data_IF_794539295279
#
_entry.id   IF_794539295279
#
_cell.length_a   1.000
_cell.length_b   1.000
_cell.length_c   1.000
_cell.angle_alpha   90.00
_cell.angle_beta   90.00
_cell.angle_gamma   90.00
#
_symmetry.space_group_name_H-M   'P 1'
#
loop_
_entity.id
_entity.type
_entity.pdbx_description
1 polymer ?
#
# COMPACT_ATOMS: atom_id res chain seq x y z
N UNK A 1 -1.57 -2.59 1.32
CA UNK A 1 -0.99 -1.05 0.55
C UNK A 1 -0.07 -0.77 -0.39
N UNK A 2 1.57 -1.03 0.52
CA UNK A 2 2.19 -1.21 0.16
C UNK A 2 2.49 -1.75 -1.55
N UNK A 3 1.98 -3.05 -1.74
CA UNK A 3 1.89 -3.62 -2.72
C UNK A 3 0.99 -3.21 -3.89
N UNK A 4 -0.41 -2.73 -3.84
CA UNK A 4 -1.24 -2.42 -4.60
C UNK A 4 -0.82 -0.91 -4.99
N UNK A 5 0.19 0.38 -3.70
CA UNK A 5 0.36 1.39 -4.68
C UNK A 5 1.51 1.38 -5.53
N UNK A 6 1.83 -0.02 -5.99
CA UNK A 6 3.08 -0.18 -6.90
C UNK A 6 2.06 -1.06 -8.06
N UNK A 7 0.85 -1.44 -7.62
CA UNK A 7 -0.01 -2.24 -8.39
C UNK A 7 0.57 -3.50 -8.99
N UNK A 8 1.70 -4.21 -7.67
CA UNK A 8 2.34 -5.45 -8.21
C UNK A 8 1.08 -6.70 -8.13
N UNK A 9 0.83 -7.13 -9.03
CA UNK A 9 0.11 -8.11 -9.19
C UNK A 9 0.56 -9.49 -8.20
N UNK A 10 1.65 -9.99 -8.70
CA UNK A 10 2.03 -11.32 -7.83
C UNK A 10 2.19 -11.11 -6.03
N UNK A 11 2.25 -9.86 -5.75
CA UNK A 11 2.63 -10.16 -4.23
C UNK A 11 1.12 -9.48 -3.94
N UNK A 12 0.85 -8.99 -4.29
CA UNK A 12 -0.88 -8.37 -4.40
C UNK A 12 -1.82 -9.94 -3.92
N UNK A 13 -1.65 -11.13 -5.28
CA UNK A 13 -2.32 -12.47 -5.28
C UNK A 13 -2.16 -13.06 -4.01
N UNK A 14 -0.71 -13.06 -3.55
CA UNK A 14 -0.54 -14.04 -2.86
C UNK A 14 -0.85 -13.94 -1.45
N UNK A 15 -1.01 -12.12 -1.03
CA UNK A 15 -1.11 -11.85 0.45
C UNK A 15 -2.76 -11.59 0.34
N UNK A 16 -3.30 -11.00 -0.71
CA UNK A 16 -4.57 -11.36 -0.55
C UNK A 16 -5.70 -12.10 0.10
N UNK A 17 -5.18 -13.16 -0.42
CA UNK A 17 -5.25 -14.77 -0.04
C UNK A 17 -5.41 -15.21 1.42
N UNK A 18 -4.27 -14.93 1.54
CA UNK A 18 -3.71 -15.06 3.03
C UNK A 18 -4.60 -13.90 3.94
N UNK A 19 -4.65 -13.14 3.89
CA UNK A 19 -5.24 -12.47 4.56
C UNK A 19 -6.89 -12.36 4.69
N UNK A 20 -7.26 -12.98 3.51
CA UNK A 20 -8.80 -13.11 3.55
C UNK A 20 -8.97 -14.34 4.84
N UNK A 21 -8.29 -15.31 4.34
CA UNK A 21 -8.18 -16.53 5.44
C UNK A 21 -7.42 -16.09 6.97
N UNK A 22 -7.36 -15.37 7.19
CA UNK A 22 -6.62 -14.82 8.23
C UNK A 22 -8.11 -13.70 8.99
N UNK A 23 -9.24 -13.91 7.86
CA UNK A 23 -10.03 -13.17 8.54
C UNK A 23 -10.56 -11.62 8.20
N UNK A 24 -9.47 -10.98 6.96
CA UNK A 24 -10.01 -9.85 6.46
C UNK A 24 -11.04 -9.55 5.93
N UNK A 25 -12.12 -8.93 5.93
CA UNK A 25 -13.23 -9.01 4.99
C UNK A 25 -13.10 -9.15 3.58
N UNK A 26 -14.04 -9.63 2.80
CA UNK A 26 -14.05 -9.37 1.68
C UNK A 26 -14.26 -7.93 0.93
N UNK A 27 -15.11 -6.64 1.67
CA UNK A 27 -15.26 -5.74 1.36
C UNK A 27 -14.22 -4.94 1.86
N UNK A 28 -12.99 -4.72 2.82
CA UNK A 28 -12.10 -4.31 3.10
C UNK A 28 -10.93 -5.18 1.81
N UNK A 29 -11.05 -6.01 1.83
CA UNK A 29 -10.32 -6.29 0.29
C UNK A 29 -10.70 -5.75 -1.04
N UNK A 30 -12.22 -5.44 -1.45
CA UNK A 30 -12.27 -5.07 -2.56
C UNK A 30 -12.09 -3.82 -2.20
N UNK A 31 -11.82 -2.94 -0.77
CA UNK A 31 -11.94 -1.21 -1.09
C UNK A 31 -10.25 -1.38 -1.46
N UNK A 32 -9.17 -1.94 -0.63
CA UNK A 32 -8.03 -2.04 -0.46
C UNK A 32 -7.88 -2.45 -2.39
N UNK A 33 -8.66 -2.64 -3.23
CA UNK A 33 -8.22 -3.45 -4.65
C UNK A 33 -8.30 -2.53 -5.17
N UNK A 34 -9.44 -1.79 -4.70
CA UNK A 34 -9.71 0.04 -5.95
C UNK A 34 -9.39 1.15 -5.42
N UNK A 35 -8.06 1.29 -4.34
CA UNK A 35 -7.29 1.93 -3.85
C UNK A 35 -8.34 3.23 -2.90
N UNK A 36 -9.25 2.81 -2.11
CA UNK A 36 -10.34 3.35 -1.58
C UNK A 36 -10.16 3.47 -0.05
N UNK A 37 -10.36 3.71 0.66
CA UNK A 37 -10.17 3.99 2.15
C UNK A 37 -11.37 2.57 2.54
N UNK A 38 -10.71 1.30 3.50
CA UNK A 38 -12.37 0.64 3.93
C UNK A 38 -13.05 1.14 5.37
N UNK A 39 -14.01 1.01 5.08
CA UNK A 39 -15.21 1.45 6.10
C UNK A 39 -15.52 0.38 7.22
N UNK A 40 -16.05 0.69 7.95
CA UNK A 40 -15.94 -0.28 9.63
C UNK A 40 -14.72 -0.85 10.41
N UNK A 41 -13.52 -0.39 9.94
CA UNK A 41 -12.18 -0.30 10.55
C UNK A 41 -12.08 -0.14 12.08
N UNK A 42 -11.72 -1.05 12.83
CA UNK A 42 -11.17 -0.80 14.27
C UNK A 42 -10.26 0.83 14.19
N UNK A 43 -9.97 0.95 15.54
CA UNK A 43 -9.52 2.48 15.69
C UNK A 43 -7.78 2.66 15.55
N UNK A 44 -7.40 1.12 15.80
CA UNK A 44 -5.99 0.65 15.05
C UNK A 44 -5.72 0.78 13.98
N UNK A 45 -6.85 0.14 13.48
CA UNK A 45 -6.85 -0.40 11.69
C UNK A 45 -7.37 1.16 11.37
N UNK A 46 -7.63 2.12 11.62
CA UNK A 46 -7.97 3.57 10.94
C UNK A 46 -6.32 3.98 11.21
N UNK A 47 -5.46 4.42 12.61
CA UNK A 47 -4.34 4.75 12.47
C UNK A 47 -3.29 4.33 11.35
N UNK A 48 -3.43 2.89 11.50
CA UNK A 48 -2.58 2.06 10.53
C UNK A 48 -2.72 2.52 9.02
N UNK A 49 -4.11 3.09 8.54
CA UNK A 49 -4.39 3.21 7.59
C UNK A 49 -3.85 4.27 7.22
N UNK A 50 -4.31 5.92 7.94
CA UNK A 50 -3.81 7.09 7.90
C UNK A 50 -2.06 7.14 7.65
N UNK A 51 -1.56 6.19 8.54
CA UNK A 51 -0.03 6.20 8.70
C UNK A 51 0.55 5.65 7.36
N UNK A 52 0.20 4.54 6.78
CA UNK A 52 0.56 4.24 5.43
C UNK A 52 0.08 4.34 4.33
N UNK A 53 -1.08 5.07 4.70
CA UNK A 53 -1.07 5.81 3.06
C UNK A 53 -0.35 7.16 3.24
N UNK A 54 -0.44 8.14 4.44
CA UNK A 54 0.44 9.32 4.16
C UNK A 54 1.57 9.08 4.09
N UNK A 55 2.36 7.75 4.22
CA UNK A 55 3.78 7.72 4.13
C UNK A 55 3.78 7.68 2.81
N UNK A 56 2.83 6.52 2.10
CA UNK A 56 3.23 6.23 0.95
C UNK A 56 3.07 7.36 -0.59
N UNK A 57 1.95 8.07 -0.15
CA UNK A 57 1.29 9.38 -0.86
C UNK A 57 2.23 10.37 -0.98
N UNK A 58 2.85 10.63 0.38
CA UNK A 58 3.42 12.32 0.57
C UNK A 58 5.34 11.66 0.78
N UNK A 59 5.46 10.75 0.89
CA UNK A 59 6.52 10.38 1.43
C UNK A 59 7.46 10.72 2.86
N UNK A 60 6.42 10.81 3.42
CA UNK A 60 6.53 10.83 5.36
C UNK A 60 5.48 11.28 5.80
N UNK A 61 5.25 11.57 7.21
CA UNK A 61 4.05 11.94 8.08
C UNK A 61 4.59 12.53 8.61
N UNK A 62 2.76 13.34 8.88
CA UNK A 62 2.87 14.32 9.98
C UNK A 62 3.34 14.22 11.03
N UNK A 63 3.86 15.27 12.14
CA UNK A 63 4.10 14.76 13.43
C UNK A 63 2.26 13.85 14.36
N UNK A 64 0.90 15.14 14.07
CA UNK A 64 -0.18 14.28 14.38
C UNK A 64 -0.28 13.40 13.85
N UNK A 65 -0.06 12.47 12.32
CA UNK A 65 -0.10 11.10 12.17
C UNK A 65 0.81 10.17 12.92
N UNK A 66 1.91 10.79 13.14
CA UNK A 66 3.33 9.73 13.59
C UNK A 66 2.81 9.75 15.31
N UNK A 67 2.46 10.58 16.21
CA UNK A 67 1.85 11.10 17.42
C UNK A 67 0.92 10.25 17.39
N UNK A 68 -0.20 9.68 16.99
CA UNK A 68 -1.21 8.70 16.86
C UNK A 68 -0.89 7.17 16.27
N UNK A 69 0.14 7.24 15.74
CA UNK A 69 0.58 5.76 15.43
C UNK A 69 1.32 5.34 16.66
N UNK A 70 2.62 6.23 17.35
CA UNK A 70 3.09 5.91 18.63
C UNK A 70 2.03 5.62 19.60
N UNK A 71 0.97 6.46 19.58
CA UNK A 71 0.80 5.89 21.08
C UNK A 71 -0.60 4.47 20.77
N UNK A 72 -0.43 4.01 19.15
CA UNK A 72 -1.18 2.65 19.30
C UNK A 72 -0.67 1.91 19.22
N UNK A 73 0.71 1.88 18.71
CA UNK A 73 2.13 0.92 18.24
C UNK A 73 3.20 0.99 18.83
N UNK A 74 3.64 1.60 19.65
CA UNK A 74 4.40 1.79 20.26
C UNK A 74 5.74 2.58 19.00
N UNK A 75 6.76 2.96 20.03
CA UNK A 75 7.72 3.50 18.39
C UNK A 75 8.15 2.15 17.84
N UNK A 76 8.42 1.31 18.09
CA UNK A 76 8.79 -0.12 17.97
C UNK A 76 8.05 -0.64 16.44
N UNK A 77 6.87 -0.70 17.18
CA UNK A 77 5.65 -1.16 16.27
C UNK A 77 5.87 -0.20 15.27
N UNK A 78 5.63 1.23 15.31
CA UNK A 78 5.93 1.99 14.15
C UNK A 78 7.23 1.77 13.13
N UNK A 79 8.40 1.15 14.09
CA UNK A 79 9.42 0.82 12.85
C UNK A 79 8.85 -0.62 12.37
N UNK A 80 8.80 -1.55 13.27
CA UNK A 80 7.87 -2.67 12.18
C UNK A 80 6.84 -2.78 10.98
N UNK A 81 6.20 -1.61 11.42
CA UNK A 81 5.36 -1.16 10.09
C UNK A 81 6.51 -0.49 8.68
N UNK A 82 6.90 0.50 9.18
CA UNK A 82 7.72 0.86 8.28
C UNK A 82 8.55 0.03 7.62
N UNK A 83 9.23 -0.91 8.26
CA UNK A 83 9.64 -2.06 7.45
C UNK A 83 9.21 -3.33 6.76
N UNK A 84 7.72 -3.00 7.32
CA UNK A 84 6.86 -4.13 6.06
C UNK A 84 6.72 -3.31 4.95
N UNK A 85 6.32 -1.96 5.39
CA UNK A 85 5.77 -1.47 3.75
C UNK A 85 7.24 -0.81 2.77
N UNK A 86 8.60 -0.39 3.67
CA UNK A 86 9.70 -0.79 2.96
C UNK A 86 10.05 -1.43 1.93
N UNK A 87 9.95 -2.87 2.75
CA UNK A 87 10.07 -4.33 2.17
C UNK A 87 9.51 -4.95 0.91
N UNK A 88 8.48 -4.39 1.10
CA UNK A 88 6.77 -4.60 0.34
C UNK A 88 7.09 -3.66 -0.73
N UNK A 89 7.48 -2.52 -0.62
CA UNK A 89 7.89 -1.23 -2.17
C UNK A 89 9.45 -1.27 -2.46
N UNK A 90 10.09 -2.09 -2.23
CA UNK A 90 10.91 -2.56 -2.39
C UNK A 90 10.70 -3.91 -3.67
N UNK A 91 10.11 -4.81 -2.71
CA UNK A 91 9.76 -5.77 -3.94
C UNK A 91 8.92 -5.70 -4.96
N UNK A 92 7.82 -4.96 -4.59
CA UNK A 92 7.29 -4.54 -5.91
C UNK A 92 7.91 -4.10 -6.90
N UNK A 93 9.12 -3.17 -6.71
CA UNK A 93 9.64 -2.34 -7.62
C UNK A 93 10.20 -3.73 -8.59
N UNK A 94 11.38 -4.24 -7.76
CA UNK A 94 11.79 -5.13 -8.78
C UNK A 94 10.81 -5.96 -9.34
N UNK A 95 9.86 -6.70 -8.61
CA UNK A 95 8.72 -7.55 -9.60
C UNK A 95 8.29 -7.17 -10.58
N UNK A 96 7.80 -5.70 -10.75
CA UNK A 96 7.44 -4.89 -11.90
C UNK A 96 8.18 -4.73 -12.81
N UNK A 97 10.06 -4.49 -12.37
CA UNK A 97 10.25 -4.44 -13.61
C UNK A 97 10.94 -5.66 -14.39
N UNK A 98 11.10 -6.98 -13.12
CA UNK A 98 10.91 -8.46 -14.03
C UNK A 98 10.10 -8.76 -14.34
N UNK A 99 8.82 -8.05 -14.22
CA UNK A 99 7.38 -8.99 -15.44
C UNK A 99 7.36 -9.49 -14.37
N UNK A 100 7.22 -10.22 -13.68
CA UNK A 100 6.95 -11.67 -12.45
C UNK A 100 5.90 -11.95 -12.75
N UNK A 101 5.25 -13.06 -13.60
CA UNK A 101 4.18 -13.71 -13.76
C UNK A 101 3.10 -14.04 -12.79
N UNK A 102 1.97 -14.61 -12.52
CA UNK A 102 1.35 -14.65 -11.42
C UNK A 102 1.54 -16.65 -11.25
N UNK A 103 1.18 -17.22 -10.69
CA UNK A 103 1.03 -18.73 -10.12
C UNK A 103 0.05 -19.16 -11.14
N UNK A 104 0.01 -20.44 -11.76
CA UNK A 104 -0.69 -20.79 -12.41
C UNK A 104 -0.95 -20.36 -13.73
N UNK A 105 -0.72 -18.69 -13.92
CA UNK A 105 -1.03 -18.09 -15.66
C UNK A 105 -2.28 -18.12 -14.97
N UNK A 106 -3.23 -17.00 -13.86
CA UNK A 106 -4.32 -16.91 -13.57
C UNK A 106 -4.23 -15.23 -14.35
N UNK A 107 -5.57 -14.93 -13.83
CA UNK A 107 -5.88 -13.60 -14.48
C UNK A 107 -5.25 -12.35 -13.34
N UNK A 108 -4.69 -11.22 -13.86
CA UNK A 108 -4.41 -10.49 -13.08
C UNK A 108 -5.47 -9.84 -12.51
N UNK A 109 -5.27 -9.95 -11.11
CA UNK A 109 -6.54 -9.13 -9.67
C UNK A 109 -6.28 -8.02 -9.37
N UNK A 110 -5.43 -7.21 -10.19
CA UNK A 110 -5.15 -5.82 -10.15
C UNK A 110 -5.92 -4.90 -10.90
N UNK A 111 -6.93 -4.03 -10.94
CA UNK A 111 -6.84 -3.26 -12.43
C UNK A 111 -6.06 -2.18 -11.78
N UNK A 112 -5.05 -1.37 -13.42
CA UNK A 112 -4.48 -0.30 -12.86
C UNK A 112 -5.34 0.70 -12.01
N UNK A 113 -4.63 1.46 -11.03
CA UNK A 113 -4.92 2.58 -10.73
C UNK A 113 -4.73 3.51 -11.48
N UNK A 114 -6.11 4.93 -11.71
CA UNK A 114 -5.74 5.69 -11.70
C UNK A 114 -4.30 6.37 -11.69
N UNK A 115 -3.67 6.81 -12.87
CA UNK A 115 -2.26 7.75 -12.42
C UNK A 115 -2.66 9.28 -12.09
N UNK A 116 -1.66 9.26 -10.74
CA UNK A 116 -1.98 10.79 -10.33
C UNK A 116 -1.15 11.07 -11.17
N UNK A 117 -1.78 12.28 -11.96
CA UNK A 117 -1.16 13.35 -12.88
C UNK A 117 -0.64 14.40 -11.90
N UNK A 118 0.60 14.39 -11.89
CA UNK A 118 1.36 15.37 -11.27
C UNK A 118 1.00 16.88 -12.12
N UNK A 119 0.84 17.65 -11.41
CA UNK A 119 0.40 19.14 -12.33
C UNK A 119 1.86 19.15 -13.00
N UNK A 120 1.84 19.69 -14.28
CA UNK A 120 2.57 19.96 -15.09
C UNK A 120 3.50 20.79 -14.51
N UNK A 121 4.72 20.62 -13.66
CA UNK A 121 5.75 21.43 -13.58
C UNK A 121 6.73 21.27 -14.90
N UNK A 122 6.43 22.47 -15.58
CA UNK A 122 6.97 22.85 -16.95
C UNK A 122 8.67 22.69 -16.09
N UNK A 123 9.27 21.67 -17.14
CA UNK A 123 10.65 21.19 -17.47
C UNK A 123 11.12 22.25 -17.68
N UNK A 124 11.88 23.07 -17.02
CA UNK A 124 12.98 24.21 -18.18
C UNK A 124 14.60 23.60 -18.90
N UNK A 125 14.48 22.30 -18.79
CA UNK A 125 15.50 22.24 -19.08
C UNK A 125 15.69 20.69 -20.12
N UNK A 126 15.01 21.38 -21.80
CA UNK A 126 15.41 20.92 -23.21
C UNK A 126 15.70 22.22 -23.62
N UNK A 127 16.78 22.15 -24.04
CA UNK A 127 17.75 23.08 -24.66
C UNK A 127 18.48 21.77 -25.66
#
# INVERSE_FOLDING_TARGET
MAARSWSQQFVWDVHILQALDAGLSRETATALAEGRRPEGMQADEEVLWDFVTELIDTKGVSDRTYERAVEAFDESGVIDIMGIVGYYTTLSMIMNVGRTDLLDGRALPLDPLPQRLHPETANPLRS
#
